data_IF_914055045230
#
_entry.id   IF_914055045230
#
_cell.length_a   1.000
_cell.length_b   1.000
_cell.length_c   1.000
_cell.angle_alpha   90.00
_cell.angle_beta   90.00
_cell.angle_gamma   90.00
#
_symmetry.space_group_name_H-M   'P 1'
#
loop_
_entity.id
_entity.type
_entity.pdbx_description
1 polymer ?
#
# COMPACT_ATOMS: atom_id res chain seq x y z
N UNK A 1 -8.16 5.38 6.11
CA UNK A 1 -7.31 5.15 5.04
C UNK A 1 -7.90 5.66 3.67
N UNK A 2 -9.03 6.61 3.68
CA UNK A 2 -10.20 7.21 2.80
C UNK A 2 -9.14 7.89 1.68
N UNK A 3 -8.06 8.87 1.97
CA UNK A 3 -7.38 9.42 1.25
C UNK A 3 -6.43 8.61 0.23
N UNK A 4 -6.60 7.24 0.40
CA UNK A 4 -5.46 6.41 -0.68
C UNK A 4 -6.63 6.27 -1.44
N UNK A 5 -6.38 6.00 -2.49
CA UNK A 5 -6.64 5.16 -3.67
C UNK A 5 -7.26 3.76 -3.55
N UNK A 6 -8.07 2.94 -4.40
CA UNK A 6 -8.60 1.82 -3.96
C UNK A 6 -7.38 0.52 -3.82
N UNK A 7 -6.50 0.67 -4.55
CA UNK A 7 -5.18 -0.36 -4.68
C UNK A 7 -4.14 -0.17 -4.10
N UNK A 8 -4.52 1.13 -3.62
CA UNK A 8 -3.26 1.84 -2.70
C UNK A 8 -3.62 0.66 -1.03
N UNK A 9 -5.16 1.25 -1.00
CA UNK A 9 -5.71 0.53 0.25
C UNK A 9 -5.67 -0.71 0.41
N UNK A 10 -5.60 -1.29 -0.69
CA UNK A 10 -6.12 -2.79 -0.78
C UNK A 10 -4.26 -3.82 -0.48
N UNK A 11 -3.70 -2.49 -1.21
CA UNK A 11 -2.22 -3.52 -1.07
C UNK A 11 -1.71 -3.24 0.61
N UNK A 12 -2.16 -2.06 1.23
CA UNK A 12 -1.52 -1.86 2.53
C UNK A 12 -2.67 -2.54 3.59
N UNK A 13 -3.69 -2.80 3.18
CA UNK A 13 -4.38 -3.84 3.93
C UNK A 13 -3.86 -5.35 4.05
N UNK A 14 -3.61 -5.86 2.67
CA UNK A 14 -2.49 -7.36 2.34
C UNK A 14 -1.56 -7.30 3.14
N UNK A 15 -0.78 -6.20 3.30
CA UNK A 15 0.52 -5.96 3.59
C UNK A 15 0.22 -5.98 5.48
N UNK A 16 -0.47 -5.09 5.89
CA UNK A 16 -0.25 -4.79 7.48
C UNK A 16 -1.56 -5.80 8.34
N UNK A 17 -2.37 -5.65 7.61
CA UNK A 17 -3.49 -6.31 8.20
C UNK A 17 -3.92 -8.50 8.00
N UNK A 18 -3.29 -8.45 7.01
CA UNK A 18 -2.98 -9.95 6.35
C UNK A 18 -1.59 -10.59 6.40
N UNK A 19 -0.65 -9.55 7.25
CA UNK A 19 0.68 -9.92 7.11
C UNK A 19 1.20 -10.28 5.55
N UNK A 20 0.71 -10.10 3.99
CA UNK A 20 1.75 -10.44 2.70
C UNK A 20 2.80 -10.34 2.82
N UNK A 21 3.55 -10.73 2.70
CA UNK A 21 4.59 -10.18 1.44
C UNK A 21 4.17 -9.36 0.48
N UNK A 22 5.13 -8.35 0.27
CA UNK A 22 5.35 -8.21 -1.69
C UNK A 22 5.06 -8.91 -2.40
N UNK A 23 6.14 -9.93 -2.83
CA UNK A 23 5.66 -11.31 -3.65
C UNK A 23 4.31 -11.72 -3.24
N UNK A 24 4.01 -12.26 -2.12
CA UNK A 24 2.38 -12.56 -2.04
C UNK A 24 1.45 -11.78 -2.58
N UNK A 25 1.64 -10.81 -2.04
CA UNK A 25 0.43 -9.31 -3.00
C UNK A 25 0.70 -9.27 -4.18
N UNK A 26 1.94 -9.64 -4.55
CA UNK A 26 2.00 -9.58 -6.49
C UNK A 26 0.89 -11.04 -7.03
N UNK A 27 1.03 -11.89 -6.16
CA UNK A 27 0.54 -13.20 -6.84
C UNK A 27 -1.37 -12.91 -6.32
N UNK A 28 -1.27 -12.64 -5.54
CA UNK A 28 -2.68 -12.69 -5.16
C UNK A 28 -3.11 -11.47 -5.92
N UNK A 29 -2.79 -10.20 -6.25
CA UNK A 29 -3.55 -9.65 -6.69
C UNK A 29 -3.01 -9.18 -8.26
N UNK A 30 -2.58 -10.21 -9.03
CA UNK A 30 -1.92 -10.57 -10.61
C UNK A 30 -1.43 -9.02 -11.16
N UNK A 31 -0.57 -8.28 -9.74
CA UNK A 31 0.37 -7.46 -10.31
C UNK A 31 1.57 -7.88 -10.48
N UNK A 32 2.74 -7.00 -11.44
CA UNK A 32 3.81 -6.83 -11.09
C UNK A 32 4.43 -6.35 -9.93
N UNK A 33 5.55 -7.57 -9.04
CA UNK A 33 6.33 -6.75 -8.22
C UNK A 33 6.68 -5.59 -7.86
N UNK A 34 7.16 -4.78 -8.87
CA UNK A 34 7.74 -3.68 -8.96
C UNK A 34 6.52 -2.68 -8.81
N UNK A 35 4.85 -3.26 -9.83
CA UNK A 35 3.59 -2.04 -9.33
C UNK A 35 3.04 -2.40 -7.47
N UNK A 36 3.43 -3.44 -7.38
CA UNK A 36 2.96 -3.45 -5.65
C UNK A 36 4.21 -2.92 -4.88
N UNK A 37 5.26 -2.13 -5.33
CA UNK A 37 6.47 -1.86 -4.33
C UNK A 37 6.26 -0.25 -4.56
N UNK A 38 5.85 -0.04 -5.73
CA UNK A 38 5.53 1.83 -6.49
C UNK A 38 4.03 1.93 -5.38
N UNK A 39 3.12 1.13 -5.10
CA UNK A 39 2.13 1.41 -4.78
C UNK A 39 2.47 1.89 -3.08
N UNK A 40 2.79 0.55 -2.33
CA UNK A 40 3.23 0.43 -1.18
C UNK A 40 3.96 2.45 -0.98
N UNK A 41 4.83 2.33 -1.68
CA UNK A 41 5.89 3.68 -1.26
C UNK A 41 4.82 4.94 -1.30
N UNK A 42 4.09 4.80 -2.35
CA UNK A 42 3.29 6.32 -2.89
C UNK A 42 2.13 5.87 -1.62
N UNK A 43 1.92 4.97 -0.88
CA UNK A 43 0.62 4.87 0.04
C UNK A 43 1.35 5.46 0.99
N UNK A 44 2.68 4.73 1.50
CA UNK A 44 3.19 4.93 2.53
C UNK A 44 3.48 7.04 2.54
N UNK A 45 3.80 7.46 1.55
CA UNK A 45 3.86 8.75 1.77
C UNK A 45 2.75 9.55 1.71
N UNK A 46 1.56 8.99 1.35
CA UNK A 46 0.48 10.06 1.50
C UNK A 46 0.13 10.02 2.97
N UNK A 47 0.34 8.83 3.29
CA UNK A 47 0.29 8.58 4.99
C UNK A 47 1.48 9.29 5.43
N UNK A 48 2.53 9.43 5.45
CA UNK A 48 3.45 10.59 6.23
C UNK A 48 3.01 12.04 6.47
N UNK A 49 2.85 12.36 4.94
CA UNK A 49 2.43 13.74 4.72
C UNK A 49 1.06 13.47 5.78
N UNK A 50 0.11 13.16 5.74
CA UNK A 50 -0.74 13.64 6.35
C UNK A 50 -0.49 13.44 7.97
N UNK A 51 0.08 12.39 8.95
CA UNK A 51 0.30 12.41 9.91
C UNK A 51 1.70 13.71 10.42
N UNK A 52 2.38 14.24 9.10
CA UNK A 52 3.64 15.36 9.22
C UNK A 52 2.66 16.36 9.50
N UNK A 53 1.57 16.63 8.75
CA UNK A 53 0.56 17.99 8.28
C UNK A 53 -0.22 18.26 9.34
N UNK A 54 -0.39 17.32 10.69
CA UNK A 54 -0.84 16.93 11.97
C UNK A 54 -0.10 17.32 13.01
N UNK A 55 1.02 17.47 12.81
CA UNK A 55 2.05 18.00 13.93
C UNK A 55 2.43 19.73 13.76
#
# INVERSE_FOLDING_TARGET
MAFLTPERREILFLAYYLGLTQPEIARRLDLPLGTVKSHTRRALRSLSCLVSSRA
#
